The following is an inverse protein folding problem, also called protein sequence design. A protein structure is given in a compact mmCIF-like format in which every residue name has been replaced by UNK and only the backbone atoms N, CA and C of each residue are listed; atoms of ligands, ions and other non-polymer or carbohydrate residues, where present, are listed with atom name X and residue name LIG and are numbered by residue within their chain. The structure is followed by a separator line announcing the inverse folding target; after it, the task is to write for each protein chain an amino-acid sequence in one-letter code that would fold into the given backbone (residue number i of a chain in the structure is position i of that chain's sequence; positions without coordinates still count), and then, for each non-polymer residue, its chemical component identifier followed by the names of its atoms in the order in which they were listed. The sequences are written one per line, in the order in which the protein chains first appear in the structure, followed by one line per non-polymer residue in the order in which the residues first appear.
data_IF_500761369524
#
_entry.id   IF_500761369524
#
_cell.length_a   1.000
_cell.length_b   1.000
_cell.length_c   1.000
_cell.angle_alpha   90.00
_cell.angle_beta   90.00
_cell.angle_gamma   90.00
#
_symmetry.space_group_name_H-M   'P 1'
#
loop_
_entity.id
_entity.type
_entity.pdbx_description
1 polymer ?
#
# COMPACT_ATOMS: atom_id res chain seq x y z
N UNK A 1 0.08 10.30 -31.99
CA UNK A 1 0.99 10.66 -31.09
C UNK A 1 0.47 10.69 -29.50
N UNK A 2 0.68 10.57 -28.45
CA UNK A 2 0.31 10.00 -27.33
C UNK A 2 0.66 12.23 -26.79
N UNK A 3 -0.19 12.28 -26.37
CA UNK A 3 -1.15 13.56 -25.89
C UNK A 3 0.30 14.35 -24.71
N UNK A 4 1.15 15.26 -25.12
CA UNK A 4 2.05 15.74 -24.16
C UNK A 4 1.60 15.77 -22.79
N UNK A 5 2.32 16.03 -21.70
CA UNK A 5 2.20 15.81 -20.08
C UNK A 5 2.52 17.01 -19.68
N UNK A 6 1.95 18.23 -19.33
CA UNK A 6 2.43 19.38 -18.71
C UNK A 6 2.32 19.34 -17.33
N UNK A 7 2.79 20.60 -16.90
CA UNK A 7 2.79 20.82 -15.36
C UNK A 7 1.45 20.71 -14.70
N UNK A 8 0.58 21.36 -15.77
CA UNK A 8 -0.76 22.15 -15.33
C UNK A 8 -1.60 21.11 -15.71
N UNK A 9 -1.61 19.89 -16.26
CA UNK A 9 -2.09 18.84 -16.39
C UNK A 9 -1.71 18.14 -15.36
N UNK A 10 -0.56 17.66 -14.84
CA UNK A 10 -0.21 17.07 -13.21
C UNK A 10 -0.60 17.80 -11.82
N UNK A 11 -0.82 18.92 -12.18
CA UNK A 11 -1.47 19.47 -10.82
C UNK A 11 -2.97 19.14 -10.84
N UNK A 12 -3.61 19.61 -12.32
CA UNK A 12 -5.16 19.23 -12.34
C UNK A 12 -5.65 17.49 -11.86
N UNK A 13 -4.60 16.55 -12.54
CA UNK A 13 -4.74 15.04 -12.06
C UNK A 13 -4.42 14.82 -10.65
N UNK A 14 -3.57 15.31 -9.76
CA UNK A 14 -3.00 15.37 -8.19
C UNK A 14 -4.62 15.90 -7.78
N UNK A 15 -4.91 16.94 -7.90
CA UNK A 15 -6.27 17.69 -7.42
C UNK A 15 -7.54 16.99 -7.29
N UNK A 16 -7.47 16.01 -8.78
CA UNK A 16 -8.54 15.28 -9.31
C UNK A 16 -8.13 13.87 -8.18
N UNK A 17 -7.12 13.44 -7.92
CA UNK A 17 -6.97 12.49 -7.18
C UNK A 17 -7.04 12.56 -5.52
N UNK A 18 -6.60 13.80 -5.02
CA UNK A 18 -6.86 14.09 -4.03
C UNK A 18 -8.73 13.75 -3.10
N UNK A 19 -9.26 14.57 -4.34
CA UNK A 19 -10.57 14.69 -4.49
C UNK A 19 -11.34 13.92 -4.14
N UNK A 20 -11.04 12.70 -5.13
CA UNK A 20 -11.73 11.14 -5.11
C UNK A 20 -10.98 10.05 -4.07
N UNK A 21 -10.10 10.45 -3.48
CA UNK A 21 -9.60 10.15 -2.45
C UNK A 21 -10.46 10.02 -0.91
N UNK A 22 -10.85 11.84 -0.79
CA UNK A 22 -11.33 12.50 -0.05
C UNK A 22 -12.57 11.86 0.54
N UNK A 23 -13.15 12.04 -0.82
CA UNK A 23 -14.83 11.83 -0.80
C UNK A 23 -15.06 10.58 -0.51
N UNK A 24 -14.03 9.52 -1.11
CA UNK A 24 -14.07 7.85 -0.51
C UNK A 24 -13.97 8.03 1.04
N UNK A 25 -13.03 8.80 1.51
CA UNK A 25 -12.81 8.51 3.14
C UNK A 25 -14.12 8.77 4.13
N UNK A 26 -14.42 9.73 3.03
CA UNK A 26 -16.07 10.63 3.81
C UNK A 26 -16.90 9.47 3.54
N UNK A 27 -16.89 9.01 2.84
CA UNK A 27 -18.02 7.70 2.84
C UNK A 27 -17.61 6.18 3.35
N UNK A 28 -16.69 6.17 3.66
CA UNK A 28 -16.59 4.72 4.44
C UNK A 28 -16.77 5.42 5.76
N UNK A 29 -16.12 6.64 6.43
CA UNK A 29 -16.52 7.40 7.68
C UNK A 29 -18.16 7.26 7.90
N UNK A 30 -19.09 7.61 7.12
CA UNK A 30 -20.04 7.67 7.12
C UNK A 30 -21.11 6.91 7.53
N UNK A 31 -20.36 5.90 6.41
CA UNK A 31 -21.10 4.40 6.19
C UNK A 31 -21.10 3.33 6.64
N UNK A 32 -19.81 3.12 7.33
CA UNK A 32 -19.28 2.06 8.04
C UNK A 32 -19.61 2.09 9.34
N UNK A 33 -19.93 0.63 9.85
CA UNK A 33 -20.12 -0.19 10.86
C UNK A 33 -19.15 0.25 11.99
N UNK A 34 -19.14 -0.24 13.05
CA UNK A 34 -18.06 -0.37 14.50
C UNK A 34 -17.46 -2.11 14.20
N UNK A 35 -17.48 -2.28 12.82
CA UNK A 35 -16.65 -3.76 12.81
C UNK A 35 -14.85 -4.01 13.62
N UNK A 36 -14.40 -4.12 14.06
CA UNK A 36 -13.23 -4.56 15.04
C UNK A 36 -11.86 -5.67 14.38
N UNK A 37 -11.39 -5.47 14.44
CA UNK A 37 -10.56 -7.38 14.84
C UNK A 37 -9.38 -7.00 15.39
N UNK A 38 -9.55 -8.29 15.94
CA UNK A 38 -8.32 -8.48 17.31
C UNK A 38 -7.01 -8.15 17.18
N UNK A 39 -6.00 -7.35 17.67
CA UNK A 39 -4.79 -7.41 17.68
C UNK A 39 -3.77 -7.92 19.28
N UNK A 40 -3.29 -9.18 19.07
CA UNK A 40 -3.07 -10.16 19.73
C UNK A 40 -1.62 -10.03 19.80
N UNK A 41 -1.30 -10.43 21.13
CA UNK A 41 -0.37 -11.00 21.89
C UNK A 41 0.19 -12.52 22.57
N UNK A 42 1.15 -13.72 22.59
CA UNK A 42 0.91 -14.81 23.14
C UNK A 42 2.38 -14.84 24.10
N UNK A 43 2.49 -14.59 24.94
CA UNK A 43 3.70 -14.50 26.09
C UNK A 43 4.12 -15.90 26.58
N UNK A 44 5.48 -15.95 26.89
CA UNK A 44 6.04 -17.31 27.30
C UNK A 44 5.42 -17.36 28.95
N UNK A 45 5.06 -19.13 29.18
CA UNK A 45 4.74 -19.06 30.47
C UNK A 45 5.83 -19.70 31.37
N UNK A 46 6.62 -20.53 30.58
CA UNK A 46 7.96 -20.92 30.99
C UNK A 46 9.25 -20.88 30.07
N UNK A 47 10.37 -22.10 29.78
CA UNK A 47 11.45 -21.92 29.58
C UNK A 47 10.86 -21.52 27.62
N UNK A 48 11.96 -21.48 26.78
CA UNK A 48 11.87 -21.26 25.69
C UNK A 48 11.22 -22.56 25.21
N UNK A 49 10.52 -22.71 23.91
CA UNK A 49 9.74 -24.39 23.81
C UNK A 49 9.39 -25.24 24.35
N UNK A 50 8.83 -25.09 25.63
CA UNK A 50 8.13 -25.94 26.49
C UNK A 50 6.79 -25.18 26.38
N UNK A 51 6.36 -24.47 26.98
CA UNK A 51 4.74 -23.41 27.49
C UNK A 51 4.74 -22.25 27.29
N UNK A 52 3.52 -21.65 26.62
CA UNK A 52 3.09 -20.44 26.27
C UNK A 52 2.11 -20.24 26.93
N UNK A 53 1.61 -18.89 27.33
CA UNK A 53 0.46 -18.40 28.06
C UNK A 53 -0.61 -18.28 27.08
N UNK A 54 -1.57 -17.77 27.59
CA UNK A 54 -3.04 -17.66 26.67
C UNK A 54 -2.86 -16.54 25.53
N UNK A 55 -3.61 -16.65 24.41
CA UNK A 55 -3.73 -15.72 23.45
C UNK A 55 -4.24 -14.33 24.48
N UNK A 56 -3.57 -13.13 23.82
CA UNK A 56 -4.37 -12.07 24.72
C UNK A 56 -5.12 -11.18 23.70
N UNK A 57 -5.66 -10.40 24.07
CA UNK A 57 -6.07 -9.58 22.87
C UNK A 57 -6.19 -8.23 23.52
N UNK A 58 -4.99 -7.39 23.02
CA UNK A 58 -4.03 -6.52 23.61
C UNK A 58 -5.38 -5.12 23.30
N UNK A 59 -6.04 -5.05 21.76
CA UNK A 59 -6.96 -3.95 21.72
C UNK A 59 -8.02 -4.29 20.44
N UNK A 60 -8.85 -3.67 20.42
CA UNK A 60 -9.52 -4.00 19.05
C UNK A 60 -9.51 -2.84 18.22
N UNK A 61 -8.83 -3.25 16.71
CA UNK A 61 -8.63 -2.32 15.57
C UNK A 61 -9.91 -2.04 14.47
N UNK A 62 -10.08 -0.58 15.07
CA UNK A 62 -11.59 -0.62 13.95
C UNK A 62 -10.80 0.13 12.69
N UNK A 63 -11.41 -1.53 11.66
CA UNK A 63 -11.27 -1.79 10.44
C UNK A 63 -11.56 -0.63 9.80
N UNK A 64 -12.79 0.02 9.80
CA UNK A 64 -12.76 1.27 9.00
C UNK A 64 -11.81 2.32 9.14
N UNK A 65 -11.88 2.52 9.67
CA UNK A 65 -10.27 3.75 10.45
C UNK A 65 -9.42 3.30 9.88
N UNK A 66 -8.87 2.39 10.16
CA UNK A 66 -7.98 1.83 8.78
C UNK A 66 -7.84 2.00 7.68
N UNK A 67 -9.15 1.80 7.13
CA UNK A 67 -9.48 2.00 5.45
C UNK A 67 -9.45 3.94 5.19
N UNK A 68 -10.22 4.40 6.22
CA UNK A 68 -10.24 5.84 5.98
C UNK A 68 -8.46 6.42 6.30
N UNK A 69 -8.16 5.95 7.02
CA UNK A 69 -6.13 6.08 7.07
C UNK A 69 -5.57 6.52 5.82
N UNK A 70 -5.55 5.62 5.00
CA UNK A 70 -5.08 5.08 3.94
C UNK A 70 -5.64 5.52 2.55
N UNK A 71 -6.84 6.34 2.78
CA UNK A 71 -7.62 7.04 1.91
C UNK A 71 -6.98 8.80 2.14
N UNK A 72 -7.27 8.78 3.50
CA UNK A 72 -6.86 9.99 4.02
C UNK A 72 -5.28 10.77 3.45
N UNK A 73 -4.51 9.29 3.94
CA UNK A 73 -2.90 10.19 3.45
C UNK A 73 -2.69 10.30 2.01
N UNK A 74 -3.13 9.42 1.38
CA UNK A 74 -3.39 9.76 -0.20
C UNK A 74 -3.91 11.09 -0.63
N UNK A 75 -5.17 11.55 -0.26
CA UNK A 75 -5.70 12.89 -0.38
C UNK A 75 -5.19 13.91 0.17
N UNK A 76 -4.18 13.90 1.55
CA UNK A 76 -3.06 14.60 2.23
C UNK A 76 -2.03 15.14 1.03
N UNK A 77 -1.33 13.84 0.92
CA UNK A 77 -0.17 13.96 -0.31
C UNK A 77 -0.66 14.55 -1.22
N UNK A 78 -2.03 14.63 -1.97
CA UNK A 78 -2.05 15.03 -3.55
C UNK A 78 -2.52 16.46 -3.03
N UNK A 79 -2.89 17.13 -1.66
CA UNK A 79 -3.45 18.33 -1.68
C UNK A 79 -1.82 19.00 -0.98
N UNK A 80 -1.14 18.14 -0.66
CA UNK A 80 0.16 18.61 0.00
C UNK A 80 0.82 19.29 -1.32
N UNK A 81 1.13 18.27 -2.43
CA UNK A 81 1.92 17.96 -3.81
C UNK A 81 1.04 19.43 -4.62
N UNK A 82 0.05 19.87 -4.68
CA UNK A 82 -0.52 20.79 -5.53
C UNK A 82 -0.17 22.17 -4.91
N UNK A 83 -0.29 22.64 -3.55
CA UNK A 83 -0.33 23.47 -2.74
C UNK A 83 1.01 24.20 -3.12
N UNK A 84 0.53 25.66 -3.29
CA UNK A 84 1.37 27.23 -3.96
C UNK A 84 3.18 26.86 -3.21
N UNK A 85 2.84 26.08 -2.18
CA UNK A 85 4.39 26.00 -1.30
C UNK A 85 5.05 24.55 -1.94
N UNK A 86 4.66 23.93 -2.03
CA UNK A 86 5.21 22.59 -2.71
C UNK A 86 5.17 22.24 -3.83
N UNK A 87 4.37 22.87 -4.87
CA UNK A 87 4.14 22.41 -6.33
C UNK A 87 5.31 22.73 -6.93
N UNK A 88 5.53 23.99 -6.66
CA UNK A 88 7.72 24.09 -7.69
C UNK A 88 8.44 22.56 -7.32
N UNK A 89 8.45 22.93 -5.96
CA UNK A 89 9.49 21.23 -5.30
C UNK A 89 8.72 20.18 -6.57
N UNK A 90 7.79 20.09 -6.30
CA UNK A 90 7.16 18.96 -6.36
C UNK A 90 7.78 18.49 -8.70
N UNK A 91 7.48 19.60 -9.34
CA UNK A 91 8.01 19.97 -10.43
C UNK A 91 9.14 19.72 -10.91
N UNK A 92 9.65 20.37 -9.93
CA UNK A 92 11.17 20.45 -9.86
C UNK A 92 11.86 19.23 -9.90
N UNK A 93 11.14 18.31 -8.80
CA UNK A 93 11.60 16.48 -8.45
C UNK A 93 11.80 16.10 -9.47
N UNK A 94 9.78 16.03 -10.34
CA UNK A 94 10.00 15.11 -11.78
C UNK A 94 10.64 16.05 -12.53
N UNK A 95 11.53 17.23 -12.77
CA UNK A 95 12.44 17.04 -13.96
C UNK A 95 13.80 16.62 -13.68
N UNK A 96 14.35 16.22 -12.43
CA UNK A 96 15.43 15.32 -11.91
C UNK A 96 14.87 13.84 -11.67
N UNK A 97 13.87 12.90 -12.24
CA UNK A 97 13.18 12.01 -12.49
C UNK A 97 12.83 10.97 -11.31
N UNK A 98 12.51 12.01 -10.26
CA UNK A 98 12.15 11.98 -8.70
C UNK A 98 11.28 12.33 -8.22
N UNK A 99 10.39 11.56 -7.45
CA UNK A 99 9.09 11.81 -6.76
C UNK A 99 9.42 11.58 -5.40
N UNK A 100 9.64 12.07 -4.25
CA UNK A 100 9.94 12.17 -2.84
C UNK A 100 8.38 11.93 -1.99
N UNK A 101 7.27 12.89 -2.62
CA UNK A 101 6.11 13.06 -2.37
C UNK A 101 5.35 11.19 -1.78
N UNK A 102 5.75 10.86 -3.15
CA UNK A 102 4.91 9.60 -3.32
C UNK A 102 5.42 8.50 -2.59
N UNK A 103 6.72 8.81 -2.59
CA UNK A 103 7.19 7.65 -1.25
C UNK A 103 7.17 7.94 -0.03
N UNK A 104 6.96 8.81 0.63
CA UNK A 104 6.80 9.63 1.43
C UNK A 104 5.04 8.72 1.72
N UNK A 105 4.66 9.08 0.90
CA UNK A 105 3.27 8.90 0.80
C UNK A 105 2.63 7.48 1.09
N UNK A 106 3.66 6.60 -0.08
CA UNK A 106 3.47 5.04 0.11
C UNK A 106 3.76 4.61 0.82
N UNK A 107 5.15 4.76 2.19
CA UNK A 107 5.52 4.30 2.61
C UNK A 107 4.83 3.85 4.08
N UNK A 108 3.70 4.75 4.07
CA UNK A 108 2.82 5.04 5.44
C UNK A 108 1.19 4.44 4.70
N UNK A 109 0.58 4.50 3.42
CA UNK A 109 -0.06 4.39 3.06
C UNK A 109 -0.02 2.60 2.90
N UNK A 110 0.48 1.92 2.14
CA UNK A 110 0.82 1.02 1.42
C UNK A 110 0.73 -0.09 2.59
N UNK A 111 1.76 0.70 4.27
CA UNK A 111 1.50 -0.52 5.21
C UNK A 111 0.99 -0.58 5.33
N UNK A 112 -0.33 0.40 5.89
CA UNK A 112 -1.25 0.34 6.15
C UNK A 112 -2.32 -0.39 5.25
N UNK A 113 -2.22 -0.53 4.62
CA UNK A 113 -2.90 -1.00 3.58
C UNK A 113 -2.49 -2.73 3.73
N UNK A 114 -1.30 -3.07 3.34
CA UNK A 114 -0.69 -4.59 3.70
C UNK A 114 -1.38 -5.26 5.55
N UNK A 115 -1.37 -3.82 6.62
CA UNK A 115 -1.51 -4.46 7.91
C UNK A 115 -3.02 -4.75 7.77
N UNK A 116 -3.62 -3.87 7.51
CA UNK A 116 -5.27 -4.50 6.89
C UNK A 116 -5.47 -5.17 6.60
N UNK A 117 -5.28 -6.00 5.24
CA UNK A 117 -5.05 -7.21 4.49
C UNK A 117 -4.30 -8.11 5.40
N UNK A 118 -3.27 -8.40 5.94
CA UNK A 118 -3.10 -8.98 7.07
C UNK A 118 -4.18 -9.46 7.98
N UNK A 119 -4.47 -8.63 8.60
CA UNK A 119 -5.83 -8.86 9.52
C UNK A 119 -6.84 -9.54 9.15
N UNK A 120 -7.52 -9.13 7.81
CA UNK A 120 -8.49 -9.87 7.12
C UNK A 120 -8.05 -11.25 6.89
N UNK A 121 -7.18 -11.28 6.70
CA UNK A 121 -6.95 -12.80 6.57
C UNK A 121 -6.70 -13.53 8.07
N UNK A 122 -6.72 -12.92 8.87
CA UNK A 122 -6.65 -13.41 9.98
C UNK A 122 -5.40 -13.58 10.98
N UNK A 123 -4.23 -12.49 10.65
CA UNK A 123 -3.09 -12.23 11.14
C UNK A 123 -3.00 -11.55 12.19
N UNK A 124 -3.17 -11.61 13.32
CA UNK A 124 -3.95 -10.42 14.80
C UNK A 124 -2.42 -10.20 15.57
N UNK A 125 -1.41 -10.71 15.54
CA UNK A 125 -0.22 -10.84 16.25
C UNK A 125 0.66 -9.66 16.05
N UNK A 126 0.58 -8.73 17.42
CA UNK A 126 1.41 -7.09 17.30
C UNK A 126 2.40 -7.65 16.37
N UNK A 127 3.51 -8.41 16.76
CA UNK A 127 4.94 -8.20 16.17
C UNK A 127 4.73 -8.71 15.11
N UNK A 128 4.12 -9.49 14.44
CA UNK A 128 3.82 -9.73 12.96
C UNK A 128 3.37 -8.55 12.23
N UNK A 129 2.43 -8.24 12.66
CA UNK A 129 2.02 -7.04 12.19
C UNK A 129 2.97 -5.72 11.80
N UNK A 130 3.64 -5.04 12.93
CA UNK A 130 5.19 -4.24 12.97
C UNK A 130 5.91 -4.80 12.22
N UNK A 131 6.31 -5.73 12.06
CA UNK A 131 7.38 -6.39 11.18
C UNK A 131 6.23 -6.64 9.51
N UNK A 132 5.07 -6.57 9.14
CA UNK A 132 4.71 -6.38 8.29
C UNK A 132 4.51 -4.73 7.67
N UNK A 133 4.28 -4.53 8.66
CA UNK A 133 4.25 -2.65 8.54
C UNK A 133 5.64 -2.34 7.66
N UNK A 134 6.96 -2.92 8.70
CA UNK A 134 8.16 -2.02 8.41
C UNK A 134 8.82 -2.87 7.45
N UNK A 135 8.74 -3.81 7.01
CA UNK A 135 9.10 -4.83 5.55
C UNK A 135 8.74 -3.84 4.34
N UNK A 136 7.16 -3.97 4.20
CA UNK A 136 6.89 -3.37 3.40
C UNK A 136 7.06 -1.84 3.53
N UNK A 137 7.56 -1.19 4.60
CA UNK A 137 7.80 0.78 4.34
C UNK A 137 9.23 0.19 3.72
N UNK A 138 9.96 -0.87 3.96
CA UNK A 138 11.55 -0.74 3.31
C UNK A 138 11.08 -0.88 2.03
N UNK A 139 10.38 -1.83 0.91
CA UNK A 139 9.93 -2.00 0.03
C UNK A 139 10.09 -0.49 -0.53
N UNK A 140 9.26 0.30 -0.09
CA UNK A 140 8.62 1.89 -0.74
C UNK A 140 10.01 2.70 -0.32
N UNK A 141 10.92 2.75 0.59
CA UNK A 141 12.08 3.46 0.73
C UNK A 141 13.41 2.86 -0.20
N UNK A 142 12.91 1.74 -0.66
CA UNK A 142 14.35 1.09 -1.67
C UNK A 142 13.55 1.48 -2.98
N UNK A 143 12.61 1.41 -3.08
CA UNK A 143 12.03 2.63 -4.56
C UNK A 143 12.60 4.11 -4.45
N UNK A 144 12.14 4.45 -3.54
CA UNK A 144 13.08 5.83 -3.27
C UNK A 144 14.55 5.93 -3.28
N UNK A 145 15.33 5.35 -2.96
CA UNK A 145 16.50 4.39 -3.08
C UNK A 145 17.08 4.62 -4.60
N UNK A 146 16.44 3.63 -5.71
CA UNK A 146 16.16 3.87 -6.68
C UNK A 146 16.41 4.97 -7.36
N UNK A 147 15.34 6.02 -6.86
CA UNK A 147 15.43 7.46 -7.54
C UNK A 147 16.07 8.08 -7.19
N UNK A 148 16.83 7.98 -5.80
CA UNK A 148 17.95 8.76 -5.68
C UNK A 148 19.20 8.81 -5.76
N UNK A 149 19.48 7.45 -6.35
CA UNK A 149 21.05 6.89 -6.35
C UNK A 149 21.32 6.56 -7.75
N UNK A 150 19.83 6.40 -8.81
CA UNK A 150 20.37 5.52 -10.15
C UNK A 150 19.40 6.40 -10.64
N UNK A 151 19.75 6.51 -12.40
CA UNK A 151 19.18 7.66 -13.09
C UNK A 151 18.53 6.64 -14.29
N UNK A 152 17.31 6.73 -14.97
CA UNK A 152 17.04 5.68 -15.76
C UNK A 152 17.67 5.70 -16.89
N UNK A 153 17.82 4.14 -17.24
CA UNK A 153 19.11 4.01 -18.07
C UNK A 153 20.18 3.56 -17.78
N UNK A 154 20.66 3.27 -16.94
CA UNK A 154 22.13 3.39 -16.22
C UNK A 154 22.86 2.29 -16.10
N UNK A 155 21.69 1.25 -15.70
CA UNK A 155 22.13 -0.17 -15.52
C UNK A 155 21.95 -0.84 -14.13
N UNK A 156 21.66 0.49 -12.62
CA UNK A 156 21.29 -0.01 -11.06
C UNK A 156 20.07 -0.42 -11.33
N UNK A 157 20.09 -1.44 -10.66
CA UNK A 157 18.94 -2.23 -10.26
C UNK A 157 19.30 -2.61 -8.95
N UNK A 158 20.20 -2.31 -8.07
CA UNK A 158 20.31 -3.27 -6.68
C UNK A 158 19.37 -2.94 -5.90
N UNK A 159 19.00 -1.15 -5.52
CA UNK A 159 17.76 -0.99 -4.87
C UNK A 159 16.48 -1.29 -5.29
N UNK A 160 15.87 -1.42 -6.23
CA UNK A 160 14.78 -2.18 -7.40
C UNK A 160 14.51 -3.31 -6.55
N UNK A 161 15.88 -4.14 -6.75
CA UNK A 161 15.94 -5.86 -6.37
C UNK A 161 15.73 -5.83 -4.77
N UNK A 162 16.26 -5.05 -3.90
CA UNK A 162 16.00 -5.27 -2.53
C UNK A 162 14.81 -4.93 -2.02
N UNK A 163 14.03 -3.71 -2.97
CA UNK A 163 12.73 -3.39 -2.87
C UNK A 163 11.91 -4.92 -3.27
N UNK A 164 11.97 -5.45 -4.47
CA UNK A 164 11.53 -6.75 -4.45
C UNK A 164 11.35 -7.35 -3.82
N UNK A 165 12.78 -8.12 -2.77
CA UNK A 165 12.96 -8.82 -1.99
C UNK A 165 11.87 -8.22 -0.77
N UNK A 166 11.88 -7.40 -0.16
CA UNK A 166 11.56 -6.59 1.00
C UNK A 166 9.70 -6.54 0.31
N UNK A 167 9.29 -6.02 -0.37
CA UNK A 167 8.18 -6.58 -0.96
C UNK A 167 7.44 -7.66 -1.00
N UNK A 168 7.85 -8.99 -1.59
CA UNK A 168 7.38 -10.59 -1.20
C UNK A 168 7.02 -10.59 -0.11
N UNK A 169 7.67 -10.36 1.17
CA UNK A 169 8.06 -10.90 2.28
C UNK A 169 6.48 -10.56 2.90
N UNK A 170 5.63 -9.66 3.25
CA UNK A 170 4.04 -10.04 3.70
C UNK A 170 3.41 -11.11 2.86
N UNK A 171 3.32 -10.82 1.39
CA UNK A 171 2.29 -11.87 0.50
C UNK A 171 2.90 -13.43 0.83
N UNK A 172 4.16 -13.69 1.28
CA UNK A 172 4.55 -14.93 1.74
C UNK A 172 3.73 -15.47 3.04
N UNK A 173 4.16 -14.24 3.91
CA UNK A 173 3.36 -14.77 4.92
C UNK A 173 1.69 -14.99 4.66
N UNK A 174 0.98 -14.23 4.41
CA UNK A 174 -0.37 -14.00 4.05
C UNK A 174 -0.44 -15.51 3.42
N UNK A 175 0.26 -15.97 2.08
CA UNK A 175 -0.17 -17.15 1.66
C UNK A 175 -0.53 -18.17 2.91
N UNK A 176 0.25 -18.45 3.73
CA UNK A 176 0.21 -19.08 4.87
C UNK A 176 -1.29 -19.33 5.31
N UNK A 177 -1.95 -18.20 5.55
CA UNK A 177 -3.09 -17.59 6.30
C UNK A 177 -4.13 -18.03 5.31
N UNK A 178 -3.89 -17.35 3.76
CA UNK A 178 -5.11 -17.72 2.55
C UNK A 178 -5.42 -19.10 2.42
N UNK A 179 -4.34 -20.12 2.60
CA UNK A 179 -4.20 -21.80 2.07
C UNK A 179 -4.13 -22.34 3.48
N UNK A 180 -4.66 -21.72 4.50
CA UNK A 180 -4.15 -22.47 5.95
C UNK A 180 -3.09 -23.47 5.27
N UNK A 181 -2.09 -23.22 5.27
CA UNK A 181 -0.86 -24.27 5.28
C UNK A 181 -0.65 -24.77 6.42
N UNK A 182 -0.46 -25.95 6.94
CA UNK A 182 -0.33 -26.81 8.31
C UNK A 182 -1.27 -26.53 8.61
N UNK A 183 -2.26 -26.19 8.36
CA UNK A 183 -3.61 -25.96 9.43
C UNK A 183 -4.65 -27.09 9.33
N UNK A 184 -5.80 -27.08 10.24
CA UNK A 184 -7.36 -27.81 9.30
C UNK A 184 -7.38 -27.40 8.47
N UNK A 185 -8.12 -28.55 7.35
CA UNK A 185 -8.33 -28.14 6.03
C UNK A 185 -10.07 -27.64 5.67
N UNK A 186 -10.55 -27.62 7.00
CA UNK A 186 -12.33 -26.92 7.15
C UNK A 186 -11.71 -25.33 7.35
N UNK A 187 -10.17 -24.83 7.88
CA UNK A 187 -10.19 -23.59 8.18
C UNK A 187 -10.18 -22.24 6.98
N UNK A 188 -11.11 -22.61 5.73
CA UNK A 188 -10.63 -22.01 4.38
C UNK A 188 -10.94 -20.25 5.12
N UNK A 189 -10.50 -19.34 4.22
CA UNK A 189 -10.39 -17.82 4.37
C UNK A 189 -11.86 -18.04 3.89
N UNK A 190 -12.67 -16.65 3.71
CA UNK A 190 -13.69 -16.50 3.01
C UNK A 190 -13.49 -16.24 1.94
N UNK A 191 -14.76 -16.23 0.48
CA UNK A 191 -13.89 -16.38 -0.49
C UNK A 191 -13.54 -14.92 -0.80
N UNK A 192 -14.46 -13.93 0.08
CA UNK A 192 -13.82 -12.88 -0.63
C UNK A 192 -12.42 -12.04 -0.02
N UNK A 193 -11.80 -12.79 0.67
CA UNK A 193 -10.64 -12.52 1.07
C UNK A 193 -9.40 -13.10 0.15
N UNK A 194 -9.93 -14.07 -0.55
CA UNK A 194 -9.17 -14.42 -1.95
C UNK A 194 -8.96 -13.46 -2.99
N UNK A 195 -10.04 -12.69 -3.12
CA UNK A 195 -10.45 -12.16 -4.33
C UNK A 195 -9.89 -10.55 -3.73
N UNK A 196 -9.58 -10.23 -2.17
CA UNK A 196 -8.44 -8.79 -1.90
C UNK A 196 -7.10 -9.06 -2.13
N UNK A 197 -6.61 -10.29 -1.95
CA UNK A 197 -5.48 -10.92 -1.59
C UNK A 197 -4.90 -10.82 -3.10
N UNK A 198 -5.59 -11.30 -4.22
CA UNK A 198 -4.93 -11.70 -5.85
C UNK A 198 -5.13 -10.10 -5.95
N UNK A 199 -6.16 -9.49 -6.25
CA UNK A 199 -6.44 -8.25 -6.93
C UNK A 199 -5.13 -6.78 -6.58
N UNK A 200 -5.44 -7.04 -5.40
CA UNK A 200 -3.94 -6.15 -4.49
C UNK A 200 -3.22 -6.51 -4.81
N UNK A 201 -2.46 -7.59 -4.64
CA UNK A 201 -1.07 -8.21 -4.68
C UNK A 201 -0.80 -8.01 -6.77
N UNK A 202 -1.73 -8.15 -7.34
CA UNK A 202 -1.88 -7.64 -9.22
C UNK A 202 -1.06 -6.18 -9.14
N UNK A 203 -2.22 -5.33 -8.44
CA UNK A 203 -1.91 -3.93 -7.85
C UNK A 203 -0.50 -3.42 -7.24
N UNK A 204 0.00 -4.38 -6.22
CA UNK A 204 1.56 -3.78 -6.03
C UNK A 204 2.29 -4.39 -6.52
N UNK A 205 2.19 -5.76 -7.99
CA UNK A 205 3.38 -5.43 -9.04
C UNK A 205 3.08 -4.79 -9.69
N UNK A 206 2.04 -3.73 -10.37
CA UNK A 206 1.91 -2.96 -11.60
C UNK A 206 2.58 -2.07 -11.05
N UNK A 207 2.95 -1.38 -9.42
CA UNK A 207 3.93 -0.29 -8.84
C UNK A 207 5.05 -0.65 -9.12
N UNK A 208 5.74 -2.17 -8.91
CA UNK A 208 6.97 -2.60 -9.13
C UNK A 208 7.47 -2.21 -11.12
N UNK A 209 6.09 -2.59 -11.58
CA UNK A 209 6.30 -3.03 -13.22
C UNK A 209 6.88 -1.32 -13.79
N UNK A 210 5.69 -0.49 -12.96
CA UNK A 210 5.88 1.16 -13.46
C UNK A 210 7.62 1.43 -13.47
N UNK A 211 7.90 1.36 -11.91
CA UNK A 211 9.42 1.65 -12.15
C UNK A 211 10.26 1.10 -12.72
N UNK A 212 10.38 -0.46 -12.79
CA UNK A 212 11.13 -1.38 -13.76
C UNK A 212 11.01 -0.68 -14.99
N UNK A 213 9.81 -0.58 -15.43
CA UNK A 213 9.76 0.01 -17.28
C UNK A 213 10.46 1.71 -17.21
N UNK A 214 9.87 2.23 -16.29
CA UNK A 214 10.48 3.66 -16.32
C UNK A 214 12.22 3.61 -16.17
N UNK A 215 13.13 2.44 -15.45
CA UNK A 215 14.26 2.29 -15.51
C UNK A 215 14.74 2.04 -16.75
N UNK A 216 13.57 0.88 -16.68
CA UNK A 216 14.53 0.83 -18.66
C UNK A 216 14.36 1.10 -19.53
N UNK A 217 13.61 2.16 -19.50
CA UNK A 217 13.20 3.49 -20.39
C UNK A 217 12.58 2.57 -21.58
N UNK A 218 11.50 1.13 -21.24
CA UNK A 218 10.46 0.95 -22.38
C UNK A 218 9.63 1.63 -23.31
N UNK A 219 9.68 2.29 -24.52
CA UNK A 219 8.77 3.06 -25.53
C UNK A 219 8.30 3.83 -24.49
N UNK A 220 6.96 3.69 -24.31
CA UNK A 220 6.86 5.44 -23.76
C UNK A 220 7.01 5.48 -22.66
N UNK A 221 7.63 4.94 -21.57
CA UNK A 221 7.88 4.73 -20.38
C UNK A 221 9.62 5.88 -20.26
N UNK A 222 10.13 5.56 -21.63
CA UNK A 222 10.80 6.40 -21.84
C UNK A 222 11.11 8.54 -21.00
N UNK A 223 9.52 9.10 -20.90
CA UNK A 223 9.19 9.54 -20.40
C UNK A 223 8.78 9.69 -19.02
N UNK A 224 9.38 9.90 -18.29
CA UNK A 224 9.11 9.95 -17.05
C UNK A 224 8.00 10.33 -16.27
N UNK A 225 7.59 11.48 -16.76
CA UNK A 225 6.15 11.98 -16.60
C UNK A 225 4.91 10.39 -16.43
N UNK A 226 4.67 10.15 -17.49
CA UNK A 226 4.15 8.74 -18.13
C UNK A 226 3.74 8.14 -17.18
N UNK A 227 5.09 7.40 -16.04
CA UNK A 227 4.96 7.12 -15.23
C UNK A 227 4.64 7.86 -13.59
N UNK A 228 4.86 8.57 -13.48
CA UNK A 228 4.54 9.78 -12.37
C UNK A 228 2.67 9.44 -12.81
N UNK A 229 2.51 10.12 -13.97
CA UNK A 229 0.83 9.71 -13.86
C UNK A 229 0.15 8.15 -13.96
N UNK A 230 0.64 7.52 -14.34
CA UNK A 230 0.55 6.53 -14.07
C UNK A 230 0.52 5.72 -12.46
N UNK A 231 1.41 6.27 -11.55
CA UNK A 231 1.53 5.51 -10.07
C UNK A 231 -0.04 6.32 -9.62
N UNK A 232 0.08 7.58 -9.88
CA UNK A 232 -1.17 8.61 -9.22
C UNK A 232 -2.32 7.36 -9.76
N UNK A 233 -2.59 7.12 -10.91
CA UNK A 233 -4.01 6.36 -11.42
C UNK A 233 -3.84 5.12 -10.46
N UNK A 234 -3.00 4.10 -10.18
CA UNK A 234 -2.79 2.99 -9.85
C UNK A 234 -2.90 3.21 -8.56
N UNK A 235 -2.70 4.43 -7.89
CA UNK A 235 -2.91 4.82 -6.12
C UNK A 235 -4.48 4.85 -6.07
N UNK A 236 -5.40 5.42 -6.83
CA UNK A 236 -6.36 5.94 -6.97
C UNK A 236 -7.06 4.58 -7.09
N UNK A 237 -6.55 3.64 -8.49
CA UNK A 237 -7.38 2.72 -8.59
C UNK A 237 -7.18 1.50 -7.46
N UNK A 238 -5.95 1.23 -6.87
CA UNK A 238 -5.65 0.13 -5.96
C UNK A 238 -6.47 0.38 -4.78
N UNK A 239 -6.30 1.59 -3.99
CA UNK A 239 -6.94 2.07 -2.51
C UNK A 239 -8.13 1.84 -2.77
N UNK A 240 -8.61 2.72 -3.83
CA UNK A 240 -10.40 2.28 -4.34
C UNK A 240 -10.73 0.76 -4.07
N UNK A 241 -9.97 0.17 -4.83
CA UNK A 241 -10.52 -1.10 -4.58
C UNK A 241 -10.62 -1.91 -3.85
N UNK A 242 -9.12 -1.90 -2.55
CA UNK A 242 -9.05 -2.08 -1.58
C UNK A 242 -10.37 -1.79 -0.28
N UNK A 243 -10.58 -0.34 -0.48
CA UNK A 243 -11.62 0.29 0.60
C UNK A 243 -12.93 -0.37 0.53
N UNK A 244 -13.10 -0.48 -1.04
CA UNK A 244 -14.79 -1.26 -0.97
C UNK A 244 -14.65 -2.69 -1.56
N UNK A 245 -13.69 -3.40 -1.22
CA UNK A 245 -13.76 -4.57 -1.33
C UNK A 245 -13.98 -5.25 -0.22
N UNK A 246 -13.25 -4.25 1.01
CA UNK A 246 -13.42 -4.44 2.77
C UNK A 246 -14.56 -3.63 2.87
N UNK A 247 -14.73 -2.37 2.58
CA UNK A 247 -15.99 -2.24 2.68
C UNK A 247 -17.39 -3.02 2.86
N UNK A 248 -17.10 -3.62 1.31
CA UNK A 248 -18.74 -4.21 1.19
C UNK A 248 -19.34 -6.01 1.79
N UNK A 249 -17.42 -6.38 2.20
CA UNK A 249 -17.68 -7.67 2.78
C UNK A 249 -17.89 -7.64 4.23
N UNK A 250 -17.40 -6.13 5.12
CA UNK A 250 -17.26 -6.41 6.68
C UNK A 250 -17.69 -5.11 7.44
N UNK A 251 -18.15 -4.43 6.44
CA UNK A 251 -18.16 -2.83 7.10
C UNK A 251 -19.94 -2.07 6.56
N UNK A 252 -20.66 -2.65 6.31
CA UNK A 252 -21.67 -2.66 5.83
C UNK A 252 -22.72 -2.98 7.14
N UNK A 253 -23.52 -1.88 8.08
CA UNK A 253 -24.14 -1.90 9.09
C UNK A 253 -25.27 -3.16 9.11
N UNK A 254 -25.61 -4.18 9.76
CA UNK A 254 -26.39 -5.40 9.52
C UNK A 254 -27.39 -4.88 10.33
#
# INVERSE_FOLDING_TARGET
MAKEITSSKLRRINIIAGVLHLAQMAAVLAMSSDFTLPVTARYMSGPPGTTYGDLVVLWDAPLALGVAIFLGLSSLAHFIVVSPKFFPRYIAGLAAHRNFFRWVEYSISSSVMIVLIAQVTGISDITALIAIFGVNASMILFGWLQEKYEEPGNGGWIPFIFGCITGIVPWIALAFYVFAIGGVGENKAPTFVYFVVFTIFLFFNSFALVQWLQYKKVGKWSDYLRGERTYITLSLVAKSALAWQIFANTLIPV
#
